data_IF_970107929399
#
_entry.id   IF_970107929399
#
_cell.length_a   1.000
_cell.length_b   1.000
_cell.length_c   1.000
_cell.angle_alpha   90.00
_cell.angle_beta   90.00
_cell.angle_gamma   90.00
#
_symmetry.space_group_name_H-M   'P 1'
#
loop_
_entity.id
_entity.type
_entity.pdbx_description
1 polymer ?
#
# COMPACT_ATOMS: atom_id res chain seq x y z
N UNK A 1 -43.35 -83.32 4.82
CA UNK A 1 -41.85 -82.28 4.55
C UNK A 1 -42.44 -80.79 4.28
N UNK A 2 -43.10 -80.27 4.59
CA UNK A 2 -43.87 -78.99 4.87
C UNK A 2 -43.24 -77.82 5.80
N UNK A 3 -42.20 -77.19 5.16
CA UNK A 3 -42.04 -75.69 5.98
C UNK A 3 -42.13 -74.64 5.41
N UNK A 4 -42.65 -73.65 6.27
CA UNK A 4 -43.55 -72.56 5.54
C UNK A 4 -41.87 -71.15 5.36
N UNK A 5 -43.13 -70.26 4.28
CA UNK A 5 -42.11 -68.67 5.21
C UNK A 5 -43.06 -67.72 6.03
N UNK A 6 -42.77 -67.13 7.21
CA UNK A 6 -43.03 -65.92 7.74
C UNK A 6 -42.95 -64.49 7.55
N UNK A 7 -43.61 -64.07 7.25
CA UNK A 7 -43.26 -62.03 7.21
C UNK A 7 -42.72 -62.23 8.29
N UNK A 8 -42.06 -60.32 8.54
CA UNK A 8 -41.89 -59.25 8.77
C UNK A 8 -41.00 -58.38 8.18
N UNK A 9 -41.88 -57.01 8.27
CA UNK A 9 -41.36 -55.90 7.91
C UNK A 9 -40.73 -54.66 8.42
N UNK A 10 -39.79 -53.85 7.91
CA UNK A 10 -39.47 -52.55 8.83
C UNK A 10 -38.75 -51.72 7.61
N UNK A 11 -39.63 -50.33 7.20
CA UNK A 11 -39.63 -49.12 7.42
C UNK A 11 -38.80 -48.12 7.10
N UNK A 12 -38.28 -47.62 6.72
CA UNK A 12 -37.63 -46.34 6.03
C UNK A 12 -37.09 -45.59 7.15
N UNK A 13 -35.60 -44.87 6.79
CA UNK A 13 -35.04 -44.00 7.49
C UNK A 13 -34.29 -43.28 6.03
N UNK A 14 -34.34 -42.05 6.53
CA UNK A 14 -33.65 -40.83 5.55
C UNK A 14 -32.49 -40.61 5.67
N UNK A 15 -32.04 -40.41 4.21
CA UNK A 15 -30.60 -40.02 3.97
C UNK A 15 -30.37 -38.59 4.00
N UNK A 16 -29.90 -38.51 5.04
CA UNK A 16 -29.00 -36.74 5.21
C UNK A 16 -27.70 -37.16 4.40
N UNK A 17 -27.42 -36.15 3.53
CA UNK A 17 -26.15 -36.00 2.67
C UNK A 17 -25.22 -35.45 3.32
N UNK A 18 -24.50 -35.71 3.89
CA UNK A 18 -23.05 -35.07 4.25
C UNK A 18 -22.15 -34.94 3.01
N UNK A 19 -22.16 -33.96 2.87
CA UNK A 19 -20.98 -33.03 1.83
C UNK A 19 -20.13 -32.78 2.76
N UNK A 20 -18.91 -33.52 2.97
CA UNK A 20 -17.75 -32.87 3.11
C UNK A 20 -16.93 -32.14 2.64
N UNK A 21 -16.73 -30.90 2.81
CA UNK A 21 -16.31 -29.51 2.40
C UNK A 21 -14.25 -29.92 2.71
N UNK A 22 -14.00 -30.70 2.11
CA UNK A 22 -12.47 -30.57 2.01
C UNK A 22 -11.91 -28.85 1.91
N UNK A 23 -11.58 -28.27 2.70
CA UNK A 23 -10.59 -27.20 2.28
C UNK A 23 -9.19 -28.22 2.40
N UNK A 24 -8.35 -27.58 1.11
CA UNK A 24 -7.08 -28.31 0.48
C UNK A 24 -6.30 -26.79 1.23
N UNK A 25 -5.18 -27.36 2.04
CA UNK A 25 -4.19 -26.41 1.97
C UNK A 25 -3.59 -26.37 1.18
N UNK A 26 -3.67 -25.32 0.59
CA UNK A 26 -2.97 -24.52 -1.37
C UNK A 26 -1.68 -24.62 -0.31
N UNK A 27 -0.27 -25.55 -0.67
CA UNK A 27 0.62 -25.18 -1.13
C UNK A 27 0.53 -23.92 -1.98
N UNK A 28 1.56 -22.91 -1.81
CA UNK A 28 1.60 -21.70 -2.66
C UNK A 28 2.47 -22.35 -3.95
N UNK A 29 2.07 -22.50 -5.16
CA UNK A 29 2.66 -22.35 -6.06
C UNK A 29 2.74 -21.53 -6.68
N UNK A 30 4.01 -20.47 -6.75
CA UNK A 30 4.77 -19.36 -7.20
C UNK A 30 3.64 -19.26 -8.60
N UNK A 31 2.30 -18.81 -8.94
CA UNK A 31 1.57 -18.62 -10.26
C UNK A 31 2.24 -17.06 -10.82
N UNK A 32 2.52 -17.74 -12.11
CA UNK A 32 3.51 -16.53 -13.03
C UNK A 32 2.54 -15.46 -12.48
N UNK A 33 3.40 -14.33 -12.57
CA UNK A 33 3.09 -12.84 -12.67
C UNK A 33 2.22 -12.64 -13.64
N UNK A 34 0.99 -11.98 -12.95
CA UNK A 34 0.04 -11.95 -14.34
C UNK A 34 0.52 -10.93 -14.93
N UNK A 35 -0.09 -10.91 -16.42
CA UNK A 35 0.02 -9.99 -17.66
C UNK A 35 -0.10 -8.08 -17.27
N UNK A 36 1.05 -7.67 -17.02
CA UNK A 36 0.85 -5.96 -16.85
C UNK A 36 -0.67 -5.71 -18.19
N UNK A 37 -1.17 -4.76 -17.34
CA UNK A 37 -2.36 -4.05 -18.36
C UNK A 37 -1.41 -3.16 -19.43
N UNK A 38 -2.29 -3.20 -20.59
CA UNK A 38 -1.89 -1.85 -20.96
C UNK A 38 -2.59 -0.28 -20.83
N UNK A 39 -1.85 0.77 -21.07
CA UNK A 39 -2.48 1.85 -20.80
C UNK A 39 -4.07 2.05 -22.27
N UNK A 40 -3.70 1.12 -23.01
CA UNK A 40 -5.38 1.39 -23.73
C UNK A 40 -6.06 0.90 -23.30
N UNK A 41 -6.01 -0.20 -22.34
CA UNK A 41 -6.92 -0.99 -21.88
C UNK A 41 -7.37 -0.36 -20.61
N UNK A 42 -6.87 0.51 -19.59
CA UNK A 42 -6.71 1.21 -18.16
C UNK A 42 -7.70 2.36 -18.52
N UNK A 43 -7.00 3.12 -20.10
CA UNK A 43 -7.95 4.41 -20.53
C UNK A 43 -9.33 4.17 -20.88
N UNK A 44 -9.59 2.51 -21.27
CA UNK A 44 -10.86 1.90 -21.98
C UNK A 44 -11.86 1.93 -20.21
N UNK A 45 -10.85 1.19 -19.38
CA UNK A 45 -11.68 0.98 -18.22
C UNK A 45 -11.93 2.71 -17.64
N UNK A 46 -11.09 3.29 -17.52
CA UNK A 46 -11.46 4.35 -16.70
C UNK A 46 -12.40 5.39 -17.05
N UNK A 47 -12.96 5.13 -18.62
CA UNK A 47 -13.73 6.12 -19.29
C UNK A 47 -14.84 5.14 -18.89
N UNK A 48 -14.98 3.76 -18.64
CA UNK A 48 -15.90 3.42 -17.95
C UNK A 48 -16.53 3.58 -16.11
N UNK A 49 -15.33 3.55 -15.93
CA UNK A 49 -15.29 4.05 -14.30
C UNK A 49 -16.20 5.26 -13.76
N UNK A 50 -15.98 6.20 -14.90
CA UNK A 50 -16.51 7.38 -14.51
C UNK A 50 -18.30 7.34 -14.07
N UNK A 51 -19.07 6.06 -14.43
CA UNK A 51 -20.04 5.94 -13.73
C UNK A 51 -20.15 4.99 -12.51
N UNK A 52 -19.01 4.92 -12.17
CA UNK A 52 -19.26 3.87 -10.83
C UNK A 52 -20.02 4.57 -9.73
N UNK A 53 -20.26 4.04 -8.73
CA UNK A 53 -20.78 4.45 -7.07
C UNK A 53 -19.21 4.24 -6.56
N UNK A 54 -18.45 5.07 -5.95
CA UNK A 54 -17.76 5.26 -4.86
C UNK A 54 -18.63 4.06 -3.60
N UNK A 55 -17.86 3.56 -2.72
CA UNK A 55 -17.68 2.68 -1.72
C UNK A 55 -18.11 3.80 -0.69
N UNK A 56 -17.98 4.94 -0.56
CA UNK A 56 -17.96 5.57 0.71
C UNK A 56 -18.73 7.03 0.02
N UNK A 57 -18.85 7.61 0.84
CA UNK A 57 -19.59 8.69 0.29
C UNK A 57 -18.65 10.13 -0.28
N UNK A 58 -18.82 10.60 -0.84
CA UNK A 58 -17.86 11.43 -1.74
C UNK A 58 -18.59 13.15 -1.28
N UNK A 59 -17.67 13.84 -0.57
CA UNK A 59 -18.18 15.23 0.10
C UNK A 59 -18.29 16.02 -0.80
N UNK A 60 -19.33 16.86 -1.45
CA UNK A 60 -19.13 18.28 -1.94
C UNK A 60 -17.87 18.36 -2.03
N UNK A 61 -17.30 19.08 -3.53
CA UNK A 61 -15.94 19.63 -3.80
C UNK A 61 -16.08 21.35 -3.01
N UNK A 62 -17.51 21.75 -2.41
CA UNK A 62 -17.35 23.00 -1.72
C UNK A 62 -17.39 22.64 -0.08
N UNK A 63 -16.62 21.56 0.05
CA UNK A 63 -17.23 21.01 1.33
C UNK A 63 -15.93 21.66 2.25
N UNK A 64 -15.89 22.03 3.49
CA UNK A 64 -14.93 22.79 4.51
C UNK A 64 -13.74 22.09 4.87
N UNK A 65 -14.27 20.72 4.71
CA UNK A 65 -12.73 19.76 4.80
C UNK A 65 -12.02 19.67 3.88
N UNK A 66 -12.25 20.42 2.79
CA UNK A 66 -11.31 20.54 1.46
C UNK A 66 -10.75 21.71 1.37
N UNK A 67 -11.33 22.89 2.11
CA UNK A 67 -10.97 24.19 2.00
C UNK A 67 -9.88 24.32 1.95
N UNK A 68 -8.65 25.12 0.87
CA UNK A 68 -7.34 25.43 0.96
C UNK A 68 -6.32 24.18 1.22
N UNK A 69 -6.72 22.75 0.77
CA UNK A 69 -6.20 21.85 0.18
C UNK A 69 -5.61 22.34 -0.90
N UNK A 70 -4.40 21.04 -0.97
CA UNK A 70 -3.31 21.15 -1.97
C UNK A 70 -3.68 20.31 -3.23
N UNK A 71 -3.46 20.87 -4.20
CA UNK A 71 -4.21 19.90 -5.43
C UNK A 71 -3.15 19.95 -6.45
N UNK A 72 -3.60 19.04 -7.72
CA UNK A 72 -2.89 19.16 -8.60
C UNK A 72 -3.35 19.81 -9.88
N UNK A 73 -4.55 20.87 -9.32
CA UNK A 73 -5.41 21.40 -10.05
C UNK A 73 -5.16 22.88 -10.30
N UNK A 74 -5.53 23.89 -11.13
CA UNK A 74 -4.98 25.43 -11.34
C UNK A 74 -6.32 25.53 -9.76
N UNK A 75 -5.75 26.81 -9.22
CA UNK A 75 -6.46 27.47 -8.24
C UNK A 75 -7.50 28.20 -9.12
N UNK A 76 -8.91 28.24 -8.46
CA UNK A 76 -10.37 28.57 -8.78
C UNK A 76 -10.71 27.81 -9.71
N UNK A 77 -10.48 26.44 -9.99
CA UNK A 77 -10.91 25.31 -11.53
C UNK A 77 -11.81 24.77 -10.44
N UNK A 78 -11.85 24.92 -9.45
CA UNK A 78 -12.93 24.18 -8.64
C UNK A 78 -13.14 22.77 -8.46
N UNK A 79 -12.11 22.14 -9.32
CA UNK A 79 -11.64 20.48 -9.19
C UNK A 79 -11.59 20.39 -8.11
N UNK A 80 -11.71 19.07 -7.28
CA UNK A 80 -11.20 18.15 -6.45
C UNK A 80 -11.71 16.94 -6.89
N UNK A 81 -9.89 15.92 -6.55
CA UNK A 81 -10.13 14.91 -6.70
C UNK A 81 -11.21 13.98 -5.79
N UNK A 82 -11.67 12.75 -6.12
CA UNK A 82 -12.49 11.93 -5.46
C UNK A 82 -11.99 11.50 -4.24
N UNK A 83 -10.63 11.21 -4.70
CA UNK A 83 -9.28 10.90 -3.37
C UNK A 83 -9.70 11.80 -2.12
N UNK A 84 -9.33 12.86 -2.24
CA UNK A 84 -9.78 13.56 -1.43
C UNK A 84 -11.00 14.05 -0.64
N UNK A 85 -11.75 13.88 -1.86
CA UNK A 85 -13.41 14.02 -1.12
C UNK A 85 -13.96 12.52 -0.31
N UNK A 86 -13.37 11.46 -0.75
CA UNK A 86 -13.38 10.08 -0.26
C UNK A 86 -12.90 10.33 1.11
N UNK A 87 -12.12 10.99 1.33
CA UNK A 87 -10.89 10.97 2.58
C UNK A 87 -11.95 12.18 3.65
N UNK A 88 -12.69 13.11 3.16
CA UNK A 88 -13.71 14.13 4.27
C UNK A 88 -14.65 13.01 4.93
N UNK A 89 -14.12 12.58 5.02
CA UNK A 89 -15.08 11.06 5.64
C UNK A 89 -14.28 11.01 7.28
N UNK A 90 -13.31 11.22 6.87
CA UNK A 90 -12.48 11.41 8.08
C UNK A 90 -11.50 13.13 7.90
N UNK A 91 -12.00 13.96 8.26
CA UNK A 91 -11.41 15.44 7.91
C UNK A 91 -10.20 15.78 8.09
N UNK A 92 -9.64 15.45 9.10
CA UNK A 92 -8.54 15.76 9.54
C UNK A 92 -7.29 14.75 8.79
N UNK A 93 -7.60 14.39 7.93
CA UNK A 93 -6.79 13.15 6.85
C UNK A 93 -6.36 14.12 5.54
N UNK A 94 -7.34 14.80 4.93
CA UNK A 94 -7.35 15.35 3.79
C UNK A 94 -6.66 16.03 3.10
N UNK A 95 -5.75 16.84 4.32
CA UNK A 95 -4.72 18.32 4.08
C UNK A 95 -3.78 17.05 4.24
N UNK A 96 -3.21 16.71 5.32
CA UNK A 96 -2.23 16.04 5.09
C UNK A 96 -1.86 15.03 4.11
N UNK A 97 -2.95 13.87 3.55
CA UNK A 97 -3.10 13.43 2.77
C UNK A 97 -2.79 13.85 1.20
N UNK A 98 -3.29 14.81 1.24
CA UNK A 98 -2.83 15.86 0.14
C UNK A 98 -1.57 16.95 0.16
N UNK A 99 -0.99 16.75 1.35
CA UNK A 99 0.38 17.82 1.39
C UNK A 99 1.67 16.41 0.92
N UNK A 100 1.17 14.77 1.32
CA UNK A 100 1.74 13.46 1.03
C UNK A 100 1.76 13.53 -0.02
N UNK A 101 0.66 13.66 -1.08
CA UNK A 101 0.87 13.07 -2.84
C UNK A 101 1.67 14.40 -3.34
N UNK A 102 1.42 15.44 -2.92
CA UNK A 102 1.84 16.42 -3.49
C UNK A 102 3.92 16.48 -3.27
N UNK A 103 3.53 16.17 -2.28
CA UNK A 103 5.68 15.88 -1.51
C UNK A 103 6.44 14.74 -2.14
N UNK A 104 6.17 13.41 -2.48
CA UNK A 104 6.16 12.46 -3.09
C UNK A 104 6.19 12.48 -4.57
N UNK A 105 5.25 13.58 -5.08
CA UNK A 105 5.26 13.63 -6.81
C UNK A 105 6.64 14.95 -7.23
N UNK A 106 6.81 16.06 -6.34
CA UNK A 106 7.14 16.74 -6.37
C UNK A 106 8.91 17.29 -6.13
N UNK A 107 8.72 16.59 -4.61
CA UNK A 107 9.92 17.04 -3.66
C UNK A 107 10.79 15.80 -3.84
N UNK A 108 12.37 16.09 -3.30
CA UNK A 108 13.21 14.89 -3.48
C UNK A 108 14.56 15.57 -4.29
N UNK A 109 15.12 14.12 -4.95
CA UNK A 109 16.43 14.69 -6.03
C UNK A 109 15.85 13.87 -7.31
N UNK A 110 14.80 13.23 -7.27
CA UNK A 110 14.40 12.45 -8.26
C UNK A 110 13.48 13.03 -8.64
N UNK A 111 13.69 13.12 -10.58
CA UNK A 111 12.55 13.67 -11.48
C UNK A 111 11.35 13.79 -11.24
N UNK A 112 10.13 15.03 -11.10
CA UNK A 112 8.81 14.42 -11.12
C UNK A 112 8.34 13.49 -12.38
N UNK A 113 8.95 13.45 -13.38
CA UNK A 113 8.75 12.71 -14.78
C UNK A 113 9.28 11.35 -14.20
N UNK A 114 10.57 11.32 -13.63
CA UNK A 114 10.91 9.68 -13.77
C UNK A 114 10.05 9.35 -12.52
N UNK A 115 9.40 9.87 -11.32
CA UNK A 115 8.35 8.97 -10.21
C UNK A 115 7.37 9.12 -10.53
N UNK A 116 6.45 10.19 -11.72
CA UNK A 116 5.38 9.76 -12.27
C UNK A 116 5.31 8.57 -13.44
N UNK A 117 6.48 8.17 -13.74
CA UNK A 117 6.81 7.01 -14.82
C UNK A 117 6.28 5.84 -14.04
N UNK A 118 7.01 5.86 -13.01
CA UNK A 118 7.36 4.81 -12.36
C UNK A 118 5.69 4.41 -11.76
N UNK A 119 5.07 5.55 -11.14
CA UNK A 119 3.93 5.87 -10.29
C UNK A 119 2.62 5.25 -11.89
N UNK A 120 2.67 5.22 -12.51
CA UNK A 120 2.04 4.97 -13.66
C UNK A 120 2.44 3.18 -14.00
N UNK A 121 3.61 3.09 -14.05
CA UNK A 121 3.90 1.58 -14.24
C UNK A 121 3.29 0.73 -12.99
N UNK A 122 3.67 1.02 -12.06
CA UNK A 122 3.05 0.68 -10.73
C UNK A 122 1.06 0.47 -11.41
N UNK A 123 0.67 1.16 -11.49
CA UNK A 123 -0.84 1.66 -11.75
C UNK A 123 -1.00 0.45 -12.65
N UNK A 124 -0.23 0.01 -13.99
CA UNK A 124 -0.01 -1.04 -14.90
C UNK A 124 -0.39 -2.49 -14.46
N UNK A 125 0.63 -2.41 -13.21
CA UNK A 125 1.06 -3.70 -12.40
C UNK A 125 -0.27 -4.13 -11.72
N UNK A 126 -0.83 -3.01 -10.65
CA UNK A 126 -1.94 -3.27 -9.97
C UNK A 126 -3.01 -3.37 -10.69
N UNK A 127 -3.19 -3.07 -12.01
CA UNK A 127 -4.12 -2.86 -13.20
C UNK A 127 -5.28 -1.96 -12.70
N UNK A 128 -4.61 -0.60 -11.83
CA UNK A 128 -5.63 0.33 -11.69
C UNK A 128 -5.99 1.43 -12.64
N UNK A 129 -7.14 1.19 -13.21
CA UNK A 129 -7.59 2.33 -13.99
C UNK A 129 -7.96 3.72 -13.46
N UNK A 130 -8.21 3.66 -12.54
CA UNK A 130 -8.29 5.04 -11.42
C UNK A 130 -7.08 6.10 -11.50
N UNK A 131 -6.39 4.94 -10.93
CA UNK A 131 -4.57 5.78 -10.45
C UNK A 131 -4.01 6.25 -11.79
N UNK A 132 -4.30 5.62 -13.16
CA UNK A 132 -3.67 5.70 -14.34
C UNK A 132 -4.51 6.54 -15.35
N UNK A 133 -5.60 6.55 -14.84
CA UNK A 133 -5.89 8.30 -15.50
C UNK A 133 -5.30 9.41 -14.74
N UNK A 134 -5.25 9.69 -13.62
CA UNK A 134 -4.55 10.85 -13.40
C UNK A 134 -3.29 10.78 -13.28
N UNK A 135 -2.44 9.36 -13.14
CA UNK A 135 -1.05 9.71 -13.34
C UNK A 135 -0.35 9.68 -14.72
N UNK A 136 -1.16 9.07 -15.57
CA UNK A 136 -0.88 9.47 -17.24
C UNK A 136 -0.79 11.25 -17.36
N UNK A 137 -1.83 11.70 -17.15
CA UNK A 137 -2.41 13.38 -16.62
C UNK A 137 -1.17 14.05 -16.55
N UNK A 138 -0.53 13.62 -15.23
CA UNK A 138 0.11 13.99 -14.37
C UNK A 138 1.77 14.22 -14.74
N UNK A 139 1.95 12.98 -15.87
CA UNK A 139 3.31 12.38 -16.45
C UNK A 139 3.29 13.27 -17.85
N UNK A 140 2.10 13.64 -18.30
CA UNK A 140 1.93 14.78 -19.95
C UNK A 140 2.54 15.75 -18.94
N UNK A 141 2.18 16.40 -18.03
CA UNK A 141 1.84 17.89 -17.06
C UNK A 141 3.64 18.20 -16.93
N UNK A 142 4.76 17.27 -17.27
CA UNK A 142 6.31 17.61 -16.47
C UNK A 142 6.78 17.77 -18.18
N UNK A 143 6.13 17.94 -19.31
CA UNK A 143 7.23 18.01 -20.16
C UNK A 143 7.43 17.56 -21.11
N UNK A 144 8.57 17.49 -22.27
CA UNK A 144 8.92 16.60 -22.59
C UNK A 144 9.63 15.50 -22.31
N UNK A 145 10.46 15.10 -21.46
CA UNK A 145 10.82 14.44 -20.65
C UNK A 145 10.04 13.60 -19.92
N UNK A 146 8.44 13.47 -20.28
CA UNK A 146 7.83 12.91 -19.17
C UNK A 146 6.44 12.45 -20.60
N UNK A 147 6.50 12.81 -21.35
CA UNK A 147 5.79 12.70 -23.17
C UNK A 147 6.25 11.42 -23.27
N UNK A 148 7.98 11.60 -23.22
CA UNK A 148 9.06 10.57 -23.71
C UNK A 148 8.72 9.12 -22.71
N UNK A 149 8.46 8.90 -21.86
CA UNK A 149 8.32 8.08 -20.76
C UNK A 149 7.02 7.77 -20.91
N UNK A 150 6.29 8.47 -21.13
CA UNK A 150 4.65 8.09 -21.32
C UNK A 150 4.79 7.52 -22.86
N UNK A 151 5.26 7.82 -23.68
CA UNK A 151 5.20 7.18 -25.19
C UNK A 151 6.31 5.24 -24.70
N UNK A 152 6.88 5.28 -24.17
CA UNK A 152 7.20 4.20 -24.14
C UNK A 152 6.67 3.51 -23.20
N UNK A 153 6.70 3.54 -21.84
CA UNK A 153 5.26 2.81 -21.20
C UNK A 153 3.93 2.45 -22.34
N UNK A 154 3.49 3.20 -22.97
CA UNK A 154 2.41 3.06 -24.16
C UNK A 154 2.93 1.28 -25.26
N UNK A 155 3.82 1.65 -25.75
CA UNK A 155 4.49 0.65 -26.50
C UNK A 155 5.21 -0.30 -25.71
N UNK A 156 4.91 -0.36 -24.50
CA UNK A 156 5.85 -1.27 -23.74
C UNK A 156 7.27 -1.16 -24.18
N UNK A 157 8.31 -0.47 -24.62
CA UNK A 157 9.32 -0.83 -25.05
C UNK A 157 10.19 0.07 -23.95
N UNK A 158 10.44 -0.51 -22.67
CA UNK A 158 11.19 0.13 -21.58
C UNK A 158 12.72 -0.82 -21.95
N UNK A 159 13.10 -1.92 -22.56
CA UNK A 159 13.98 -1.87 -23.23
C UNK A 159 15.04 -0.42 -23.56
N UNK A 160 14.18 0.24 -24.17
CA UNK A 160 14.91 1.96 -25.01
C UNK A 160 15.02 2.63 -23.99
N UNK A 161 14.28 2.83 -23.20
CA UNK A 161 15.11 3.72 -21.69
C UNK A 161 16.65 4.04 -21.49
N UNK A 162 17.02 4.76 -20.96
CA UNK A 162 18.31 5.11 -20.51
C UNK A 162 18.02 4.08 -19.47
N UNK A 163 19.04 3.81 -18.94
CA UNK A 163 20.14 2.38 -18.34
C UNK A 163 19.48 2.63 -16.70
N UNK A 164 19.51 3.99 -16.19
CA UNK A 164 19.09 4.40 -14.81
C UNK A 164 17.72 3.85 -14.49
N UNK A 165 16.59 4.75 -15.68
CA UNK A 165 15.38 4.89 -15.78
C UNK A 165 14.19 3.40 -15.97
N UNK A 166 15.32 2.58 -16.82
CA UNK A 166 14.93 1.41 -16.85
C UNK A 166 15.03 0.73 -15.77
N UNK A 167 16.28 0.83 -14.77
CA UNK A 167 16.33 0.09 -13.43
C UNK A 167 15.45 0.32 -12.63
N UNK A 168 15.35 1.87 -12.36
CA UNK A 168 13.99 2.95 -11.40
C UNK A 168 12.45 1.73 -11.78
N UNK A 169 12.07 2.05 -13.50
CA UNK A 169 11.02 1.16 -13.61
C UNK A 169 10.67 -0.41 -13.07
N UNK A 170 11.48 -0.82 -13.74
CA UNK A 170 11.97 -2.74 -13.10
C UNK A 170 11.55 -2.53 -11.69
N UNK A 171 12.57 -1.71 -11.00
CA UNK A 171 12.51 -1.51 -9.29
C UNK A 171 10.87 -1.72 -8.81
N UNK A 172 10.54 -0.10 -9.67
CA UNK A 172 9.21 -0.52 -9.48
C UNK A 172 7.77 -1.35 -9.63
N UNK A 173 8.13 -1.82 -10.61
CA UNK A 173 7.68 -3.34 -11.14
C UNK A 173 7.42 -4.79 -10.31
N UNK A 174 8.48 -4.88 -10.03
CA UNK A 174 9.32 -5.85 -9.39
C UNK A 174 8.51 -5.60 -7.58
N UNK A 175 8.90 -5.05 -7.25
CA UNK A 175 8.62 -4.40 -6.00
C UNK A 175 7.58 -4.48 -6.27
N UNK A 176 6.22 -4.20 -7.13
CA UNK A 176 4.58 -4.00 -7.11
C UNK A 176 4.43 -5.75 -6.66
N UNK A 177 4.87 -6.31 -7.66
CA UNK A 177 4.20 -8.15 -8.02
C UNK A 177 4.92 -8.71 -6.24
N UNK A 178 6.06 -8.64 -5.86
CA UNK A 178 6.54 -9.23 -5.17
C UNK A 178 7.49 -8.41 -4.17
N UNK A 179 7.07 -8.00 -3.14
CA UNK A 179 7.77 -6.75 -2.16
C UNK A 179 8.93 -6.89 -1.83
N UNK A 180 9.92 -8.56 -2.33
CA UNK A 180 11.19 -9.03 -2.08
C UNK A 180 12.37 -8.09 -3.47
N UNK A 181 11.47 -7.52 -4.40
CA UNK A 181 12.07 -6.70 -5.46
C UNK A 181 12.79 -7.33 -6.29
N UNK A 182 14.17 -6.77 -6.31
CA UNK A 182 15.14 -7.48 -7.16
C UNK A 182 16.15 -7.60 -6.40
N UNK A 183 16.82 -8.51 -7.32
CA UNK A 183 18.16 -9.42 -7.08
C UNK A 183 18.60 -8.90 -6.26
N UNK A 184 19.86 -9.11 -5.51
CA UNK A 184 21.32 -8.17 -4.46
C UNK A 184 21.93 -8.18 -5.67
N UNK A 185 22.11 -8.25 -6.95
CA UNK A 185 23.27 -8.13 -8.34
C UNK A 185 22.46 -6.89 -8.69
N UNK A 186 20.63 -7.34 -9.12
CA UNK A 186 20.01 -6.04 -10.11
C UNK A 186 20.32 -4.59 -9.00
N UNK A 187 20.16 -4.46 -7.57
CA UNK A 187 20.17 -3.83 -6.56
C UNK A 187 21.59 -3.49 -6.53
N UNK A 188 22.72 -4.08 -6.70
CA UNK A 188 23.93 -3.62 -7.01
C UNK A 188 23.75 -2.09 -8.31
N UNK A 189 23.49 -2.77 -9.30
CA UNK A 189 23.60 -1.82 -10.47
C UNK A 189 22.54 -0.77 -10.25
N UNK A 190 21.58 -1.24 -9.63
CA UNK A 190 20.73 0.31 -9.16
C UNK A 190 21.32 1.34 -8.06
N UNK A 191 22.11 0.61 -7.39
CA UNK A 191 23.25 1.44 -6.96
C UNK A 191 24.34 2.40 -7.55
N UNK A 192 24.63 1.61 -8.77
CA UNK A 192 25.20 1.78 -9.47
C UNK A 192 25.36 3.71 -10.25
N UNK A 193 24.21 3.83 -10.44
CA UNK A 193 23.23 5.05 -10.72
C UNK A 193 22.47 5.95 -9.65
N UNK A 194 22.12 5.38 -8.73
CA UNK A 194 21.35 6.42 -7.90
C UNK A 194 22.22 6.52 -6.48
N UNK A 195 22.52 7.41 -5.89
CA UNK A 195 22.97 7.20 -4.02
C UNK A 195 22.14 6.41 -3.40
N UNK A 196 22.51 6.46 -1.95
CA UNK A 196 21.65 5.53 -1.34
C UNK A 196 20.42 6.31 -0.80
N UNK A 197 20.28 7.91 -1.07
CA UNK A 197 18.76 8.71 -0.72
C UNK A 197 17.95 8.64 -1.89
N UNK A 198 18.40 8.60 -3.26
CA UNK A 198 17.71 8.14 -4.46
C UNK A 198 17.33 7.12 -3.97
N UNK A 199 17.80 6.18 -3.93
CA UNK A 199 17.42 4.36 -3.85
C UNK A 199 16.53 4.45 -2.77
N UNK A 200 16.64 5.08 -1.38
CA UNK A 200 15.23 5.54 -0.65
C UNK A 200 14.05 6.41 -1.47
N UNK A 201 14.15 7.24 -2.29
CA UNK A 201 13.21 7.65 -2.70
C UNK A 201 12.20 7.28 -3.73
N UNK A 202 13.18 6.18 -4.39
CA UNK A 202 13.05 5.68 -5.63
C UNK A 202 11.86 4.67 -4.78
N UNK A 203 12.13 3.58 -3.64
CA UNK A 203 11.20 3.01 -2.84
C UNK A 203 10.40 3.96 -2.28
N UNK A 204 10.28 4.85 -1.92
CA UNK A 204 9.61 5.93 -1.23
C UNK A 204 8.37 6.16 -2.41
N UNK A 205 8.38 6.34 -3.34
CA UNK A 205 7.90 6.54 -4.99
C UNK A 205 6.87 4.92 -4.95
N UNK A 206 7.82 3.82 -4.75
CA UNK A 206 7.06 2.55 -4.82
C UNK A 206 5.59 2.17 -4.58
N UNK A 207 6.60 2.69 -2.95
CA UNK A 207 5.44 2.29 -1.52
C UNK A 207 4.38 3.25 -2.20
N UNK A 208 4.35 4.39 -1.82
CA UNK A 208 3.14 5.41 -1.57
C UNK A 208 2.33 4.64 -2.77
N UNK A 209 2.66 4.93 -4.21
CA UNK A 209 2.03 4.29 -5.81
C UNK A 209 1.56 2.81 -5.28
N UNK A 210 2.01 2.05 -4.48
CA UNK A 210 1.06 0.95 -3.90
C UNK A 210 -0.09 1.47 -3.05
N UNK A 211 0.66 2.09 -2.52
CA UNK A 211 -0.82 2.53 -1.37
C UNK A 211 -1.94 3.10 -1.87
N UNK A 212 -2.03 4.19 -2.53
CA UNK A 212 -2.46 5.00 -3.11
C UNK A 212 -3.44 4.00 -4.35
N UNK A 213 -2.77 2.95 -5.09
CA UNK A 213 -3.77 2.02 -5.98
C UNK A 213 -4.43 1.66 -4.98
N UNK A 214 -4.32 0.61 -3.94
CA UNK A 214 -5.19 -0.27 -3.31
C UNK A 214 -6.26 0.71 -2.34
N UNK A 215 -5.73 1.98 -1.75
CA UNK A 215 -6.75 3.04 -1.79
C UNK A 215 -8.22 3.75 -2.47
N UNK A 216 -7.42 3.78 -3.75
CA UNK A 216 -8.79 4.13 -4.89
C UNK A 216 -9.71 3.12 -5.32
N UNK A 217 -9.15 1.83 -5.51
CA UNK A 217 -9.67 0.30 -5.83
C UNK A 217 -10.61 0.07 -4.94
N UNK A 218 -9.90 0.37 -3.08
CA UNK A 218 -10.96 -0.29 -2.26
C UNK A 218 -11.56 0.11 -2.30
N UNK A 219 -11.84 1.95 -2.03
CA UNK A 219 -12.81 2.61 -2.29
C UNK A 219 -14.17 2.56 -3.05
N UNK A 220 -13.63 2.20 -4.63
CA UNK A 220 -14.13 1.84 -5.66
C UNK A 220 -14.34 3.38 -6.37
N UNK A 221 -13.37 4.17 -6.53
CA UNK A 221 -13.72 5.38 -6.70
C UNK A 221 -13.98 5.52 -7.91
N UNK A 222 -14.75 6.58 -8.67
CA UNK A 222 -14.93 6.83 -9.83
C UNK A 222 -14.05 7.73 -10.41
N UNK A 223 -13.29 8.13 -11.78
CA UNK A 223 -12.95 8.93 -12.42
C UNK A 223 -13.81 9.69 -12.95
N UNK A 224 -13.41 11.07 -12.25
CA UNK A 224 -13.74 12.75 -12.75
C UNK A 224 -13.46 12.65 -14.02
N UNK A 225 -14.87 12.95 -14.89
CA UNK A 225 -14.45 13.25 -16.42
C UNK A 225 -13.72 14.39 -16.94
N UNK A 226 -13.38 15.39 -16.36
CA UNK A 226 -12.13 16.14 -15.95
C UNK A 226 -10.78 15.53 -16.14
N UNK A 227 -10.89 14.62 -16.10
CA UNK A 227 -9.38 14.04 -15.79
C UNK A 227 -9.20 13.45 -17.02
N UNK A 228 -10.30 13.03 -17.84
CA UNK A 228 -9.99 12.73 -19.32
C UNK A 228 -10.14 13.68 -20.39
N UNK A 229 -10.57 14.66 -19.87
CA UNK A 229 -10.25 15.59 -20.52
C UNK A 229 -9.25 16.56 -20.98
N UNK A 230 -8.53 16.33 -22.26
CA UNK A 230 -6.92 16.52 -22.67
C UNK A 230 -7.10 17.95 -22.45
N UNK A 231 -8.48 19.25 -22.63
CA UNK A 231 -8.70 20.51 -22.49
C UNK A 231 -7.41 20.58 -20.95
N UNK A 232 -8.46 20.24 -20.07
CA UNK A 232 -7.98 19.74 -18.55
C UNK A 232 -7.02 19.88 -17.84
N UNK A 233 -6.14 21.17 -18.05
CA UNK A 233 -4.72 20.96 -17.74
C UNK A 233 -4.39 20.96 -16.01
N UNK A 234 -3.61 20.14 -15.66
CA UNK A 234 -3.57 20.54 -13.95
C UNK A 234 -2.38 21.86 -14.14
N UNK A 235 -2.25 22.11 -12.87
CA UNK A 235 -1.26 23.44 -12.28
C UNK A 235 0.01 22.73 -12.87
N UNK A 236 0.82 24.18 -13.24
CA UNK A 236 2.16 23.85 -13.72
C UNK A 236 2.79 22.49 -12.43
N UNK A 237 3.79 22.14 -13.21
CA UNK A 237 5.07 21.21 -12.30
C UNK A 237 5.85 22.04 -11.70
N UNK A 238 5.90 22.17 -10.70
CA UNK A 238 7.21 23.15 -10.02
C UNK A 238 8.34 22.78 -10.90
N UNK A 239 9.11 24.14 -10.91
CA UNK A 239 10.10 23.93 -11.88
C UNK A 239 11.67 22.71 -11.22
N UNK A 240 11.85 21.80 -12.04
CA UNK A 240 12.57 20.84 -11.74
C UNK A 240 13.96 21.28 -11.79
N UNK A 241 15.34 21.33 -11.44
CA UNK A 241 16.34 21.15 -12.12
C UNK A 241 17.31 19.74 -11.22
N UNK A 242 17.96 19.45 -11.82
CA UNK A 242 19.07 18.27 -11.34
C UNK A 242 19.94 19.12 -10.62
N UNK A 243 20.00 19.40 -9.30
CA UNK A 243 21.33 20.06 -9.50
C UNK A 243 22.47 19.33 -8.64
N UNK A 244 23.51 19.02 -9.82
CA UNK A 244 24.35 18.62 -8.97
C UNK A 244 25.59 18.83 -10.02
N UNK A 245 26.37 19.41 -9.36
CA UNK A 245 27.77 19.76 -9.84
C UNK A 245 28.33 18.38 -8.95
N UNK A 246 28.15 16.85 -9.40
CA UNK A 246 28.79 15.76 -8.50
C UNK A 246 30.08 16.04 -7.39
N UNK A 247 29.56 16.35 -6.73
CA UNK A 247 30.85 15.78 -5.52
C UNK A 247 31.40 14.16 -6.19
N UNK A 248 32.65 14.00 -5.88
CA UNK A 248 33.29 12.25 -5.83
C UNK A 248 32.67 11.79 -5.31
N UNK A 249 32.16 12.18 -3.88
CA UNK A 249 31.32 11.74 -2.62
C UNK A 249 30.24 12.06 -2.94
N UNK A 250 29.22 11.62 -2.51
CA UNK A 250 27.69 12.35 -2.19
C UNK A 250 28.04 13.38 -0.89
N UNK A 251 27.73 14.20 -1.09
CA UNK A 251 27.12 15.15 0.06
C UNK A 251 25.90 15.26 0.85
N UNK A 252 25.89 15.01 2.31
CA UNK A 252 24.76 14.96 3.25
C UNK A 252 24.16 16.19 2.78
N UNK A 253 22.50 16.38 2.29
CA UNK A 253 22.15 17.53 2.09
C UNK A 253 21.66 18.10 4.21
N UNK A 254 21.30 19.52 3.53
CA UNK A 254 21.06 20.20 4.96
C UNK A 254 19.73 19.50 5.10
N UNK A 255 18.70 19.06 4.69
CA UNK A 255 17.92 18.71 5.01
C UNK A 255 17.87 17.02 5.83
N UNK A 256 18.90 16.08 5.70
CA UNK A 256 19.42 14.91 5.99
C UNK A 256 20.58 15.21 7.52
N UNK A 257 21.04 16.34 7.41
CA UNK A 257 21.23 16.76 8.70
C UNK A 257 20.32 17.49 9.73
N UNK A 258 19.49 18.27 8.95
CA UNK A 258 18.36 18.60 10.00
C UNK A 258 17.65 17.34 10.28
N UNK A 259 17.31 16.50 9.53
CA UNK A 259 16.15 15.44 9.92
C UNK A 259 16.77 14.26 10.95
N UNK A 260 17.95 14.12 10.66
CA UNK A 260 18.96 13.30 11.32
C UNK A 260 19.14 13.75 13.00
N UNK A 261 19.51 15.19 12.87
CA UNK A 261 19.29 15.46 14.24
C UNK A 261 18.09 15.92 14.99
N UNK A 262 17.38 16.28 14.20
CA UNK A 262 15.57 16.05 14.72
C UNK A 262 15.30 14.55 15.23
N UNK A 263 15.44 13.72 14.32
CA UNK A 263 15.45 12.09 14.67
C UNK A 263 16.02 11.43 16.15
N UNK A 264 17.47 12.12 15.94
CA UNK A 264 18.52 11.73 17.05
C UNK A 264 17.49 11.97 18.20
N UNK A 265 16.89 13.72 18.64
CA UNK A 265 16.47 14.22 19.36
C UNK A 265 15.36 13.60 19.76
N UNK A 266 14.34 13.09 19.12
CA UNK A 266 13.56 12.25 19.53
C UNK A 266 13.60 10.82 19.82
N UNK A 267 14.37 10.22 18.96
CA UNK A 267 15.00 8.71 19.70
C UNK A 267 15.41 8.94 21.11
N UNK A 268 16.04 9.78 21.86
CA UNK A 268 16.57 9.83 23.25
C UNK A 268 15.04 9.84 24.28
N UNK A 269 14.08 9.86 23.57
CA UNK A 269 12.49 10.25 24.68
C UNK A 269 11.84 8.74 24.19
N UNK A 270 11.82 8.32 25.50
CA UNK A 270 10.91 6.66 25.12
C UNK A 270 9.54 7.43 24.99
N UNK A 271 8.49 7.00 24.29
CA UNK A 271 7.37 7.40 23.60
C UNK A 271 6.55 6.57 25.32
N UNK A 272 6.07 7.42 26.33
CA UNK A 272 5.44 6.83 26.91
C UNK A 272 3.91 5.86 27.05
N UNK A 273 4.15 4.95 27.69
CA UNK A 273 2.76 4.36 27.47
C UNK A 273 3.05 3.22 26.48
N UNK A 274 1.32 2.98 26.14
CA UNK A 274 1.25 1.46 25.09
C UNK A 274 1.34 2.14 23.88
N UNK A 275 1.53 3.38 23.49
CA UNK A 275 1.35 4.23 21.96
C UNK A 275 2.61 3.75 20.91
N UNK A 276 3.46 3.02 21.57
CA UNK A 276 4.65 2.57 20.65
C UNK A 276 4.94 1.04 21.10
N UNK A 277 5.88 0.93 19.95
CA UNK A 277 6.52 -0.54 20.06
C UNK A 277 7.39 -0.72 20.82
N UNK A 278 8.06 0.32 21.77
CA UNK A 278 9.33 0.20 22.75
C UNK A 278 10.24 -0.05 22.72
N UNK A 279 10.62 -0.38 21.34
CA UNK A 279 12.09 -0.59 20.49
C UNK A 279 12.78 0.21 20.08
N UNK A 280 12.32 1.87 21.13
CA UNK A 280 12.89 3.45 20.39
C UNK A 280 12.78 3.32 19.05
N UNK A 281 13.80 4.27 17.90
CA UNK A 281 13.59 4.45 16.57
C UNK A 281 13.91 3.39 16.25
N UNK A 282 13.21 2.92 15.06
CA UNK A 282 13.09 1.72 14.53
C UNK A 282 14.10 1.58 12.90
N UNK A 283 14.58 0.65 12.42
CA UNK A 283 15.58 1.13 11.17
C UNK A 283 14.70 1.56 10.14
N UNK A 284 13.52 1.20 10.22
CA UNK A 284 12.49 1.34 9.49
C UNK A 284 12.24 3.18 9.08
N UNK A 285 12.58 4.01 10.23
CA UNK A 285 11.99 5.23 10.54
C UNK A 285 13.70 5.90 10.14
N UNK A 286 14.85 5.10 10.54
CA UNK A 286 16.11 5.82 10.06
C UNK A 286 16.29 5.74 9.00
N UNK A 287 16.24 4.68 8.21
CA UNK A 287 16.15 4.61 6.78
C UNK A 287 15.12 5.65 6.08
N UNK A 288 14.08 6.18 6.08
CA UNK A 288 13.14 7.21 6.01
C UNK A 288 13.60 8.15 5.76
N UNK A 289 14.98 8.41 7.31
CA UNK A 289 15.78 10.12 7.02
C UNK A 289 16.54 10.51 6.08
N UNK A 290 16.89 9.25 5.03
CA UNK A 290 17.85 9.48 4.00
C UNK A 290 17.17 10.91 2.92
N UNK A 291 15.49 10.84 3.20
CA UNK A 291 14.88 11.64 2.67
C UNK A 291 13.78 12.27 3.36
N UNK A 292 14.15 13.39 4.42
CA UNK A 292 13.72 14.04 5.28
C UNK A 292 12.25 14.60 4.63
N UNK A 293 12.07 14.92 3.82
CA UNK A 293 10.82 15.78 3.30
C UNK A 293 9.74 14.78 3.29
N UNK A 294 9.81 13.68 2.32
CA UNK A 294 9.19 12.41 2.11
C UNK A 294 8.93 11.86 3.84
N UNK A 295 9.86 11.51 4.51
CA UNK A 295 9.55 10.96 5.47
C UNK A 295 8.78 11.96 7.00
N UNK A 296 8.75 13.16 6.77
CA UNK A 296 8.01 14.18 7.59
C UNK A 296 6.69 13.93 7.01
N UNK A 297 6.28 14.57 5.61
CA UNK A 297 5.35 14.24 4.97
C UNK A 297 4.39 12.72 5.19
N UNK A 298 4.67 11.86 5.09
CA UNK A 298 4.53 10.19 5.57
C UNK A 298 4.03 10.20 7.15
N UNK A 299 4.86 10.76 7.51
CA UNK A 299 4.71 10.94 9.56
C UNK A 299 3.38 11.66 9.64
N UNK A 300 3.59 13.32 9.15
CA UNK A 300 2.11 13.61 9.39
C UNK A 300 1.24 13.32 9.19
N UNK A 301 0.97 12.83 7.61
CA UNK A 301 -0.11 12.10 7.48
C UNK A 301 -0.32 11.02 8.61
N UNK A 302 0.32 10.19 8.83
CA UNK A 302 0.04 8.69 9.92
C UNK A 302 -0.42 9.68 11.50
N UNK A 303 0.30 10.68 11.71
CA UNK A 303 -0.32 10.88 12.96
C UNK A 303 -2.32 11.59 13.14
N UNK A 304 -2.29 12.49 11.84
CA UNK A 304 -3.48 12.27 11.37
C UNK A 304 -4.68 11.48 11.09
N UNK A 305 -3.80 10.37 11.19
CA UNK A 305 -4.62 9.13 10.45
C UNK A 305 -5.10 8.65 12.00
N UNK A 306 -4.10 8.32 12.94
CA UNK A 306 -3.78 8.23 14.21
C UNK A 306 -5.35 7.38 14.88
N UNK A 307 -5.97 8.99 15.31
CA UNK A 307 -7.05 8.30 15.89
C UNK A 307 -8.12 7.51 15.13
N UNK A 308 -8.68 6.56 15.68
CA UNK A 308 -9.00 5.38 15.20
C UNK A 308 -10.43 5.15 15.52
N UNK A 309 -11.82 4.60 15.19
CA UNK A 309 -12.70 4.39 15.51
C UNK A 309 -12.48 2.95 15.70
N UNK A 310 -11.88 1.82 15.26
CA UNK A 310 -11.38 0.76 15.09
C UNK A 310 -10.49 0.30 16.23
N UNK A 311 -10.73 -0.34 17.37
CA UNK A 311 -9.55 -0.98 18.16
C UNK A 311 -8.77 -1.51 17.77
N UNK A 312 -7.38 -0.58 18.16
CA UNK A 312 -5.98 -1.11 17.93
C UNK A 312 -5.20 -2.54 17.69
N UNK A 313 -6.13 -3.11 18.26
CA UNK A 313 -6.00 -4.91 17.81
C UNK A 313 -6.15 -5.57 16.74
N UNK A 314 -7.44 -5.01 16.51
CA UNK A 314 -7.74 -5.07 14.90
C UNK A 314 -6.86 -4.06 14.06
N UNK A 315 -6.59 -3.07 14.04
CA UNK A 315 -5.88 -2.83 13.25
C UNK A 315 -4.23 -3.06 12.99
N UNK A 316 -3.79 -3.64 14.20
CA UNK A 316 -2.85 -4.19 14.16
C UNK A 316 -3.13 -5.85 13.61
N UNK A 317 -3.69 -6.68 13.86
CA UNK A 317 -4.40 -7.80 13.23
C UNK A 317 -4.30 -7.44 11.41
N UNK A 318 -5.14 -6.45 11.08
CA UNK A 318 -4.92 -6.31 9.65
C UNK A 318 -3.45 -6.19 9.20
N UNK A 319 -2.74 -5.60 9.87
CA UNK A 319 -0.94 -5.26 9.70
C UNK A 319 -0.40 -6.23 9.95
N UNK A 320 -0.55 -7.13 10.54
CA UNK A 320 -0.17 -9.13 10.30
C UNK A 320 -0.63 -9.21 9.40
N UNK A 321 -2.00 -9.64 9.30
CA UNK A 321 -2.49 -10.15 7.84
C UNK A 321 -2.24 -9.65 6.82
N UNK A 322 -2.08 -8.57 6.16
CA UNK A 322 -0.97 -7.89 5.41
C UNK A 322 0.44 -8.46 5.14
N UNK A 323 1.05 -8.05 6.09
CA UNK A 323 2.85 -8.31 5.93
C UNK A 323 2.73 -10.01 6.10
N UNK A 324 1.60 -10.99 6.47
CA UNK A 324 1.72 -12.20 5.93
C UNK A 324 1.58 -12.64 4.81
N UNK A 325 0.36 -12.05 4.25
CA UNK A 325 0.21 -12.44 3.02
C UNK A 325 1.15 -11.69 1.78
N UNK A 326 1.97 -10.20 1.95
CA UNK A 326 3.21 -10.11 1.35
C UNK A 326 4.33 -11.33 1.42
N UNK A 327 4.66 -12.16 2.88
CA UNK A 327 6.16 -12.48 3.25
C UNK A 327 6.82 -11.31 3.88
N UNK A 328 6.05 -10.01 4.36
CA UNK A 328 7.08 -9.14 4.90
C UNK A 328 7.59 -9.86 6.34
N UNK A 329 9.00 -9.91 6.27
CA UNK A 329 9.46 -10.23 7.68
C UNK A 329 9.46 -9.04 8.55
N UNK A 330 9.99 -8.24 7.89
CA UNK A 330 10.56 -6.98 9.40
C UNK A 330 9.24 -6.59 9.84
N UNK A 331 7.78 -6.52 9.13
CA UNK A 331 6.79 -5.91 9.53
C UNK A 331 5.97 -7.01 10.50
N UNK A 332 6.24 -8.44 10.06
CA UNK A 332 5.39 -9.28 10.72
C UNK A 332 5.81 -9.36 12.02
N UNK A 333 7.30 -9.49 12.52
CA UNK A 333 7.74 -9.71 13.70
C UNK A 333 7.56 -8.47 14.46
N UNK A 334 7.10 -7.17 13.94
CA UNK A 334 6.99 -5.37 14.82
C UNK A 334 5.34 -5.61 14.73
N UNK A 335 5.18 -6.37 13.76
CA UNK A 335 3.33 -6.58 14.43
C UNK A 335 3.02 -7.26 15.34
N UNK A 336 3.68 -8.53 15.72
CA UNK A 336 3.92 -9.33 17.01
C UNK A 336 4.35 -8.61 18.06
N UNK A 337 4.91 -7.78 18.12
CA UNK A 337 5.72 -7.18 19.13
C UNK A 337 4.39 -6.37 20.00
N UNK A 338 3.78 -5.03 18.55
CA UNK A 338 2.61 -4.77 19.07
C UNK A 338 1.42 -5.74 19.18
N UNK A 339 1.07 -6.51 18.99
CA UNK A 339 0.26 -7.26 19.19
C UNK A 339 0.24 -7.57 20.39
N UNK A 340 1.48 -8.50 21.47
CA UNK A 340 1.98 -9.08 22.49
C UNK A 340 1.96 -7.81 23.55
N UNK A 341 2.13 -6.43 23.08
CA UNK A 341 1.98 -5.55 24.03
C UNK A 341 0.82 -5.18 24.44
N UNK A 342 -0.15 -5.03 23.65
CA UNK A 342 -1.58 -4.97 23.89
C UNK A 342 -2.49 -6.15 24.76
N UNK A 343 -1.60 -7.22 24.81
CA UNK A 343 -2.08 -8.07 25.77
C UNK A 343 -2.97 -9.25 24.90
N UNK A 344 -2.80 -9.46 23.46
CA UNK A 344 -3.34 -10.11 22.32
C UNK A 344 -2.25 -11.62 23.06
N UNK A 345 -3.09 -12.64 23.29
CA UNK A 345 -2.64 -14.35 23.10
C UNK A 345 -1.48 -14.94 22.01
N UNK A 346 -0.59 -15.55 22.78
CA UNK A 346 0.37 -16.11 21.54
C UNK A 346 -0.41 -16.91 20.44
N UNK A 347 -1.51 -17.66 21.28
CA UNK A 347 -2.32 -18.68 20.45
C UNK A 347 -3.10 -18.07 19.31
N UNK A 348 -3.70 -17.02 19.42
CA UNK A 348 -4.32 -16.22 18.30
C UNK A 348 -3.56 -15.93 17.46
N UNK A 349 -2.07 -15.63 17.80
CA UNK A 349 -1.41 -15.21 16.58
C UNK A 349 -0.77 -16.45 15.63
N UNK A 350 -0.59 -17.25 16.38
CA UNK A 350 -0.46 -18.76 15.89
C UNK A 350 -1.65 -19.14 14.74
N UNK A 351 -2.84 -18.74 15.36
CA UNK A 351 -3.98 -19.37 14.47
C UNK A 351 -3.52 -18.28 13.70
N UNK A 352 -3.47 -16.64 13.75
CA UNK A 352 -3.76 -15.97 12.68
C UNK A 352 -2.61 -16.40 11.44
N UNK A 353 -1.40 -17.27 11.69
CA UNK A 353 -0.23 -17.25 10.88
C UNK A 353 -1.20 -18.65 10.30
N UNK A 354 -2.16 -19.65 10.72
CA UNK A 354 -2.53 -21.02 10.03
C UNK A 354 -3.87 -20.76 9.48
N UNK A 355 -4.71 -20.17 9.86
CA UNK A 355 -5.85 -20.45 9.29
C UNK A 355 -7.55 -19.68 9.87
N UNK A 356 -6.72 -18.22 10.76
CA UNK A 356 -7.48 -17.04 11.40
C UNK A 356 -8.87 -17.44 12.18
N UNK A 357 -8.79 -19.27 12.45
CA UNK A 357 -9.46 -19.79 13.60
C UNK A 357 -10.33 -19.04 14.78
N UNK A 358 -8.80 -18.20 15.52
CA UNK A 358 -9.00 -17.65 16.70
C UNK A 358 -9.53 -16.23 16.70
N UNK A 359 -10.13 -15.57 15.18
CA UNK A 359 -10.32 -14.29 15.16
C UNK A 359 -12.23 -14.50 15.34
N UNK A 360 -12.49 -13.67 15.89
CA UNK A 360 -13.69 -13.29 16.50
C UNK A 360 -14.67 -13.15 14.92
N UNK A 361 -15.72 -13.03 14.58
CA UNK A 361 -16.28 -12.57 13.02
C UNK A 361 -16.07 -11.39 13.05
N UNK A 362 -16.01 -10.26 13.47
CA UNK A 362 -15.61 -8.66 13.59
C UNK A 362 -14.40 -8.83 13.15
N UNK A 363 -13.36 -9.47 13.78
CA UNK A 363 -11.82 -8.98 13.21
C UNK A 363 -11.55 -9.81 12.25
N UNK A 364 -11.84 -10.91 11.86
CA UNK A 364 -12.26 -11.80 10.43
C UNK A 364 -12.69 -10.78 9.27
N UNK A 365 -13.92 -10.01 9.64
CA UNK A 365 -14.10 -9.08 8.60
C UNK A 365 -13.29 -8.34 8.16
N UNK A 366 -12.85 -7.67 8.87
CA UNK A 366 -11.35 -6.86 8.63
C UNK A 366 -10.40 -7.52 7.58
N UNK A 367 -9.39 -8.82 8.58
CA UNK A 367 -8.59 -9.44 8.23
C UNK A 367 -8.82 -9.54 6.41
N UNK A 368 -9.92 -10.81 6.43
CA UNK A 368 -10.12 -10.99 5.08
C UNK A 368 -9.98 -10.11 3.88
N UNK A 369 -11.11 -8.88 4.11
CA UNK A 369 -10.69 -7.79 3.70
C UNK A 369 -9.73 -7.42 2.83
N UNK A 370 -8.96 -6.96 3.96
CA UNK A 370 -7.30 -6.75 3.66
C UNK A 370 -6.50 -7.56 2.97
N UNK A 371 -6.52 -8.65 3.01
CA UNK A 371 -5.76 -9.81 2.60
C UNK A 371 -6.07 -9.99 1.25
N UNK A 372 -7.69 -9.49 0.61
CA UNK A 372 -7.80 -9.82 -0.94
C UNK A 372 -7.71 -8.16 -1.03
N UNK A 373 -7.43 -7.42 -0.85
CA UNK A 373 -7.32 -5.91 -1.12
C UNK A 373 -5.94 -6.03 -1.66
N UNK A 374 -5.17 -6.40 -0.56
CA UNK A 374 -3.26 -6.77 -0.57
C UNK A 374 -2.89 -7.40 -2.25
N UNK A 375 -3.61 -8.77 -2.24
CA UNK A 375 -3.10 -9.57 -3.06
C UNK A 375 -3.85 -9.55 -4.55
N UNK A 376 -5.03 -8.98 -4.68
CA UNK A 376 -5.97 -8.22 -5.59
C UNK A 376 -6.57 -7.32 -5.58
N UNK A 377 -6.20 -6.22 -5.53
CA UNK A 377 -6.90 -4.67 -5.67
C UNK A 377 -7.88 -4.45 -6.57
N UNK A 378 -7.28 -4.52 -7.58
CA UNK A 378 -8.52 -4.09 -8.87
C UNK A 378 -9.74 -5.16 -9.03
N UNK A 379 -9.70 -6.16 -8.13
CA UNK A 379 -10.67 -7.22 -7.93
C UNK A 379 -11.54 -7.02 -6.61
N UNK A 380 -11.63 -6.33 -5.75
CA UNK A 380 -12.28 -5.86 -4.65
C UNK A 380 -13.57 -5.24 -5.14
N UNK A 381 -14.82 -6.09 -5.17
CA UNK A 381 -16.33 -5.52 -5.43
C UNK A 381 -17.30 -4.80 -4.23
N UNK A 382 -17.78 -4.59 -4.26
CA UNK A 382 -18.78 -4.07 -3.36
C UNK A 382 -19.89 -4.81 -2.85
N UNK A 383 -19.75 -6.50 -2.90
CA UNK A 383 -19.86 -7.17 -1.96
C UNK A 383 -18.59 -7.99 -0.80
N UNK A 384 -17.40 -7.35 -1.85
CA UNK A 384 -16.49 -7.95 -0.50
C UNK A 384 -16.42 -6.52 0.74
N UNK A 385 -16.59 -5.59 0.22
CA UNK A 385 -16.77 -4.00 1.17
C UNK A 385 -17.94 -3.77 2.13
N UNK A 386 -19.36 -4.59 1.56
CA UNK A 386 -20.55 -4.30 2.45
C UNK A 386 -20.54 -4.98 3.26
N UNK A 387 -19.54 -6.04 3.80
CA UNK A 387 -19.93 -6.44 5.21
C UNK A 387 -18.80 -5.88 6.29
N UNK A 388 -17.56 -5.37 5.85
CA UNK A 388 -16.92 -4.29 6.72
C UNK A 388 -17.50 -2.96 6.92
N UNK A 389 -18.36 -2.11 5.63
CA UNK A 389 -19.17 -0.98 6.25
C UNK A 389 -20.07 -1.61 7.28
N UNK A 390 -20.75 -2.46 7.07
CA UNK A 390 -22.01 -2.66 7.73
C UNK A 390 -21.31 -3.51 9.68
N UNK A 391 -19.51 -3.81 9.70
CA UNK A 391 -19.42 -3.95 10.90
C UNK A 391 -18.64 -2.80 11.85
N UNK A 392 -18.76 -2.10 10.27
CA UNK A 392 -17.23 -0.66 10.86
C UNK A 392 -17.96 0.73 10.92
N UNK A 393 -19.53 0.91 10.07
CA UNK A 393 -19.49 1.99 9.84
C UNK A 393 -18.67 2.68 8.94
N UNK A 394 -19.29 3.40 8.34
CA UNK A 394 -18.64 4.37 7.28
C UNK A 394 -16.63 5.05 7.26
N UNK A 395 -16.79 5.53 8.46
CA UNK A 395 -15.68 6.11 8.95
C UNK A 395 -14.33 4.51 8.98
N UNK A 396 -14.95 3.65 9.76
CA UNK A 396 -13.69 2.26 10.36
C UNK A 396 -14.38 1.77 9.06
N UNK A 397 -14.83 1.39 8.29
CA UNK A 397 -14.83 1.29 6.87
C UNK A 397 -13.18 1.53 6.43
N UNK A 398 -13.70 2.69 6.16
CA UNK A 398 -12.51 3.38 5.52
C UNK A 398 -10.85 3.65 6.60
N UNK A 399 -11.37 3.59 7.28
CA UNK A 399 -10.10 3.00 8.71
C UNK A 399 -9.03 1.94 8.19
N UNK A 400 -10.45 0.26 7.71
CA UNK A 400 -9.82 -0.90 7.65
C UNK A 400 -8.65 -0.60 6.34
N UNK A 401 -9.24 0.02 5.30
CA UNK A 401 -8.81 0.50 4.04
C UNK A 401 -7.32 1.13 4.12
N UNK A 402 -7.32 2.45 5.15
CA UNK A 402 -6.34 2.84 5.10
C UNK A 402 -4.87 2.63 5.73
N UNK A 403 -5.52 1.27 6.62
CA UNK A 403 -4.80 0.41 7.50
C UNK A 403 -4.43 -0.42 6.65
N UNK A 404 -4.85 -1.26 5.81
CA UNK A 404 -4.28 -2.05 4.63
C UNK A 404 -3.24 -1.30 3.73
N UNK A 405 -3.65 -0.36 3.36
CA UNK A 405 -2.68 0.85 2.29
C UNK A 405 -1.66 1.11 3.15
N UNK A 406 -1.35 0.85 4.72
CA UNK A 406 -0.56 1.45 4.98
C UNK A 406 0.69 0.27 5.15
N UNK A 407 -0.01 -0.94 5.55
CA UNK A 407 1.03 -2.10 5.12
C UNK A 407 1.58 -2.37 4.17
N UNK A 408 0.73 -2.03 2.92
CA UNK A 408 1.00 -1.96 1.70
C UNK A 408 1.94 -1.27 1.50
N UNK A 409 2.45 -0.35 1.80
CA UNK A 409 3.64 0.86 2.12
C UNK A 409 5.07 0.17 2.83
N UNK A 410 4.42 0.28 4.12
CA UNK A 410 5.36 -0.25 5.06
C UNK A 410 6.16 -1.72 4.63
N UNK A 411 5.66 -2.59 3.75
CA UNK A 411 6.07 -4.02 3.86
C UNK A 411 7.07 -4.01 2.67
N UNK A 412 6.50 -2.97 1.80
CA UNK A 412 7.23 -2.86 0.59
C UNK A 412 8.98 -1.94 0.30
N UNK A 413 8.35 -0.97 1.35
CA UNK A 413 9.64 0.04 2.13
C UNK A 413 10.76 -0.98 2.77
N UNK A 414 10.11 -2.02 3.95
CA UNK A 414 11.39 -2.37 4.61
C UNK A 414 11.72 -3.74 4.14
N UNK A 415 11.11 -4.63 3.45
CA UNK A 415 11.75 -5.44 2.66
C UNK A 415 12.12 -5.44 1.51
N UNK A 416 11.76 -4.19 0.24
CA UNK A 416 12.63 -3.52 -0.85
C UNK A 416 13.67 -3.10 -0.54
N UNK A 417 14.23 -2.10 1.24
CA UNK A 417 15.36 -2.09 1.65
C UNK A 417 16.28 -3.30 1.88
N UNK A 418 16.00 -4.65 2.44
CA UNK A 418 16.15 -5.17 3.31
C UNK A 418 16.94 -4.93 4.71
N UNK A 419 15.54 -4.23 5.33
CA UNK A 419 16.27 -3.67 6.34
C UNK A 419 16.16 -4.94 7.59
N UNK A 420 17.33 -4.87 8.59
CA UNK A 420 17.08 -6.14 9.45
C UNK A 420 16.23 -5.62 10.93
N UNK A 421 15.59 -6.23 11.09
CA UNK A 421 14.60 -6.31 12.38
C UNK A 421 15.31 -5.58 13.32
N UNK A 422 15.10 -5.01 14.83
CA UNK A 422 15.99 -5.14 16.03
C UNK A 422 15.68 -6.38 17.10
N UNK A 423 16.90 -6.59 17.61
CA UNK A 423 17.02 -7.55 18.52
C UNK A 423 15.71 -8.23 19.59
N UNK A 424 15.57 -6.95 19.79
CA UNK A 424 14.19 -7.12 20.87
C UNK A 424 13.06 -7.25 20.44
N UNK A 425 12.45 -7.20 19.29
CA UNK A 425 11.50 -7.60 18.33
C UNK A 425 11.66 -9.08 17.72
N UNK A 426 12.94 -9.31 17.60
CA UNK A 426 13.48 -10.53 17.18
C UNK A 426 12.96 -12.05 18.42
N UNK A 427 13.91 -10.80 19.32
CA UNK A 427 13.55 -12.13 20.76
C UNK A 427 11.88 -11.96 20.90
N UNK A 428 10.76 -11.12 21.01
CA UNK A 428 9.31 -11.57 21.31
C UNK A 428 8.87 -12.05 19.99
N UNK A 429 9.27 -12.06 19.19
CA UNK A 429 8.78 -12.79 17.67
C UNK A 429 9.25 -14.38 17.91
N UNK A 430 10.09 -14.91 18.56
CA UNK A 430 11.18 -16.20 19.29
C UNK A 430 10.08 -16.75 20.44
N UNK A 431 9.40 -15.59 21.11
CA UNK A 431 8.97 -16.39 22.48
C UNK A 431 7.89 -16.95 21.88
N UNK A 432 6.89 -16.13 20.95
CA UNK A 432 5.68 -16.94 20.31
C UNK A 432 5.90 -18.03 18.95
N UNK A 433 7.08 -17.69 18.18
CA UNK A 433 6.81 -19.38 17.08
C UNK A 433 8.02 -19.73 17.17
N UNK A 434 8.70 -19.99 18.42
CA UNK A 434 9.81 -20.97 18.48
C UNK A 434 11.17 -20.78 17.21
N UNK A 435 10.90 -19.87 16.14
CA UNK A 435 12.24 -19.46 15.40
C UNK A 435 12.11 -18.45 15.20
N UNK A 436 13.53 -18.45 14.25
CA UNK A 436 14.54 -17.28 14.60
C UNK A 436 13.71 -16.27 12.90
N UNK A 437 12.55 -16.57 12.51
CA UNK A 437 11.78 -15.61 11.86
C UNK A 437 11.28 -16.93 10.65
N UNK A 438 10.24 -16.00 10.01
CA UNK A 438 9.92 -16.62 8.37
C UNK A 438 11.28 -16.30 7.50
N UNK A 439 11.24 -17.92 7.42
CA UNK A 439 12.58 -18.31 5.94
C UNK A 439 11.83 -17.31 5.00
N UNK A 440 12.73 -16.42 3.74
CA UNK A 440 12.74 -16.86 2.70
C UNK A 440 12.39 -17.86 2.04
N UNK A 441 11.33 -17.63 1.47
CA UNK A 441 10.84 -19.21 0.59
C UNK A 441 11.90 -18.52 -0.60
#
# INVERSE_FOLDING_TARGET
MNIRPIRAARLAAAAVACVLLSLSAATAATAAPAAIASLGDLDTQARAKTRATARVPLAPATSDALRGTETFEPAGSGRVPNYLRALAVKPSVVKPFAHLIRTFTYEGTLSPALKLAMATRIAQVNRSAYATAHLVRLLKNTGPDGEALLARLRANQLDQLAPADRLALRWAELQTQDIHGMTDEEFRQLRGYYSDSEVVELTFTVCFFNYFSRMVEGLGLPVEPWVLDATAKPAAAPAWTRDRLPARVALISDAEIDGSSAALRAARQPVAGNAGLGIGMANSQRAMMRVPALAAAWRDFGAANGTSQIGRDILLQISFAVSMVNGCRYCTIHQVVGLRRIGVDATKLLAMEKDDSALTPREKTAVLFARKLTSTPAAVTDADYAPVRKEFGEQGALEVVLQTCNFAFMNRFTDGLHLPSEDEAIKIYREVYGREGLRRQ
#
